data_IF_645598204371
#
_entry.id   IF_645598204371
#
_cell.length_a   1.000
_cell.length_b   1.000
_cell.length_c   1.000
_cell.angle_alpha   90.00
_cell.angle_beta   90.00
_cell.angle_gamma   90.00
#
_symmetry.space_group_name_H-M   'P 1'
#
loop_
_entity.id
_entity.type
_entity.pdbx_description
1 polymer ?
#
# COMPACT_ATOMS: atom_id res chain seq x y z
N UNK A 1 52.69 13.38 -7.94
CA UNK A 1 51.93 12.99 -6.89
C UNK A 1 50.71 13.72 -6.82
N UNK A 2 49.45 13.38 -7.93
CA UNK A 2 48.18 14.45 -7.75
C UNK A 2 47.28 14.05 -8.48
N UNK A 3 46.71 13.11 -7.87
CA UNK A 3 45.87 12.08 -8.14
C UNK A 3 44.39 11.85 -7.15
N UNK A 4 44.11 12.57 -6.00
CA UNK A 4 43.23 11.81 -5.08
C UNK A 4 42.11 13.50 -4.64
N UNK A 5 42.49 14.47 -5.77
CA UNK A 5 41.39 15.09 -5.77
C UNK A 5 39.97 15.11 -6.57
N UNK A 6 39.69 14.15 -7.18
CA UNK A 6 38.61 14.05 -7.88
C UNK A 6 37.61 12.69 -7.20
N UNK A 7 37.71 11.87 -6.48
CA UNK A 7 36.91 10.90 -5.21
C UNK A 7 36.50 11.77 -4.38
N UNK A 8 36.72 12.66 -3.65
CA UNK A 8 36.54 13.52 -2.65
C UNK A 8 35.37 14.78 -3.10
N UNK A 9 35.05 14.81 -4.69
CA UNK A 9 34.15 15.14 -4.77
C UNK A 9 32.98 14.63 -5.14
N UNK A 10 33.38 13.43 -5.38
CA UNK A 10 31.82 12.20 -5.62
C UNK A 10 31.63 11.89 -4.64
N UNK A 11 31.97 11.80 -3.37
CA UNK A 11 31.94 11.32 -2.01
C UNK A 11 30.87 11.96 -1.66
N UNK A 12 30.80 13.59 -2.11
CA UNK A 12 29.68 14.70 -1.22
C UNK A 12 28.96 14.83 -2.32
N UNK A 13 28.39 14.48 -3.04
CA UNK A 13 27.48 14.03 -4.09
C UNK A 13 26.38 13.37 -3.80
N UNK A 14 26.61 12.01 -3.35
CA UNK A 14 25.79 10.83 -2.54
C UNK A 14 25.27 11.26 -1.51
N UNK A 15 25.16 12.63 -0.42
CA UNK A 15 24.31 12.72 0.38
C UNK A 15 23.46 13.72 -0.39
N UNK A 16 23.20 13.81 -1.49
CA UNK A 16 22.39 14.74 -2.26
C UNK A 16 21.02 14.02 -2.79
N UNK A 17 20.57 12.88 -1.49
CA UNK A 17 19.45 11.93 -2.10
C UNK A 17 18.55 12.55 -0.98
N UNK A 18 17.33 11.86 -1.87
CA UNK A 18 16.05 11.79 -0.64
C UNK A 18 16.44 11.59 0.59
N UNK A 19 16.77 12.34 1.74
CA UNK A 19 16.65 11.70 3.45
C UNK A 19 16.42 12.30 3.91
N UNK A 20 15.82 11.55 5.40
CA UNK A 20 15.16 12.34 6.23
C UNK A 20 15.95 13.34 7.01
N UNK A 21 15.05 13.99 7.63
CA UNK A 21 15.95 15.50 8.24
C UNK A 21 16.66 14.77 9.68
N UNK A 22 17.87 15.39 9.87
CA UNK A 22 18.26 15.30 11.41
C UNK A 22 18.01 15.84 12.02
N UNK A 23 17.83 17.04 12.30
CA UNK A 23 16.96 18.11 12.95
C UNK A 23 16.16 17.75 13.57
N UNK A 24 16.23 17.72 14.85
CA UNK A 24 15.13 17.11 16.00
C UNK A 24 13.80 18.18 15.68
N UNK A 25 13.86 19.16 15.72
CA UNK A 25 12.60 19.96 15.34
C UNK A 25 12.03 19.34 13.92
N UNK A 26 12.82 18.76 13.08
CA UNK A 26 12.14 18.41 11.99
C UNK A 26 11.79 17.09 11.77
N UNK A 27 12.53 16.28 12.79
CA UNK A 27 12.23 14.52 12.74
C UNK A 27 10.49 14.55 13.69
N UNK A 28 9.76 13.44 13.02
CA UNK A 28 9.00 12.40 13.52
C UNK A 28 9.27 11.88 14.54
N UNK A 29 8.93 12.01 15.65
CA UNK A 29 9.13 11.53 16.99
C UNK A 29 8.24 10.09 16.82
N UNK A 30 8.46 8.66 16.39
CA UNK A 30 7.56 8.03 17.30
C UNK A 30 7.31 7.91 18.57
N UNK A 31 6.04 7.80 19.04
CA UNK A 31 5.61 7.37 20.31
C UNK A 31 6.37 5.79 20.59
N UNK A 32 6.90 5.58 21.66
CA UNK A 32 7.84 4.37 21.85
C UNK A 32 7.12 3.40 22.00
N UNK A 33 5.89 3.53 21.63
CA UNK A 33 4.75 2.61 22.21
C UNK A 33 3.73 2.75 21.43
N UNK A 34 3.59 1.48 20.32
CA UNK A 34 2.52 1.54 19.85
C UNK A 34 1.01 1.61 20.12
N UNK A 35 -0.03 2.54 19.47
CA UNK A 35 -0.94 2.82 20.17
C UNK A 35 -1.66 1.48 20.61
N UNK A 36 -2.48 1.51 21.55
CA UNK A 36 -3.17 0.31 21.94
C UNK A 36 -4.17 -0.39 21.21
N UNK A 37 -4.33 -1.73 20.97
CA UNK A 37 -5.42 -2.58 20.18
C UNK A 37 -6.97 -1.53 20.15
N UNK A 38 -7.14 -2.10 18.81
CA UNK A 38 -8.22 -1.52 18.61
C UNK A 38 -9.23 -2.28 19.59
N UNK A 39 -10.56 -1.31 20.25
CA UNK A 39 -11.39 -1.94 21.26
C UNK A 39 -12.04 -3.01 20.71
N UNK A 40 -12.32 -4.51 21.00
CA UNK A 40 -13.04 -5.36 19.99
C UNK A 40 -14.76 -4.57 19.73
N UNK A 41 -14.91 -4.53 18.48
CA UNK A 41 -16.34 -3.88 18.16
C UNK A 41 -17.02 -4.85 18.75
N UNK A 42 -18.22 -4.36 19.30
CA UNK A 42 -19.53 -5.13 19.95
C UNK A 42 -19.90 -5.95 18.66
N UNK A 43 -20.31 -7.50 18.46
CA UNK A 43 -20.56 -8.18 17.03
C UNK A 43 -21.87 -6.92 16.51
N UNK A 44 -21.76 -6.96 15.43
CA UNK A 44 -22.67 -5.43 14.93
C UNK A 44 -23.91 -6.98 14.83
N UNK A 45 -24.76 -6.07 15.71
CA UNK A 45 -26.06 -6.62 16.22
C UNK A 45 -26.98 -6.51 14.47
N UNK A 46 -27.27 -6.99 13.75
CA UNK A 46 -27.76 -6.07 12.25
C UNK A 46 -29.38 -6.85 12.48
N UNK A 47 -30.00 -5.93 13.21
CA UNK A 47 -31.04 -5.73 13.91
C UNK A 47 -31.93 -5.68 13.29
N UNK A 48 -32.39 -6.03 12.00
CA UNK A 48 -32.54 -5.35 10.81
C UNK A 48 -32.09 -5.70 9.75
N UNK A 49 -32.76 -6.83 8.97
CA UNK A 49 -32.49 -7.61 7.60
C UNK A 49 -31.06 -7.44 7.18
N UNK A 50 -30.70 -8.66 6.70
CA UNK A 50 -29.63 -8.99 5.82
C UNK A 50 -29.28 -7.73 4.81
N UNK A 51 -28.54 -7.42 4.50
CA UNK A 51 -28.39 -6.57 3.36
C UNK A 51 -28.76 -7.95 1.78
N UNK A 52 -29.85 -7.81 1.46
CA UNK A 52 -30.30 -8.12 0.06
C UNK A 52 -29.18 -8.07 -0.78
N UNK A 53 -28.78 -9.35 -1.65
CA UNK A 53 -27.70 -8.84 -2.57
C UNK A 53 -28.30 -7.92 -3.91
N UNK A 54 -27.41 -6.92 -4.13
CA UNK A 54 -27.59 -6.67 -5.22
C UNK A 54 -27.79 -7.14 -6.23
N UNK A 55 -29.36 -6.72 -6.64
CA UNK A 55 -30.12 -6.84 -8.12
C UNK A 55 -29.60 -7.06 -9.00
N UNK A 56 -28.11 -6.84 -9.74
CA UNK A 56 -27.80 -6.48 -11.16
C UNK A 56 -26.40 -7.01 -10.71
N UNK A 57 -25.89 -7.70 -9.69
CA UNK A 57 -24.61 -8.10 -9.04
C UNK A 57 -23.72 -6.74 -8.58
N UNK A 58 -22.78 -6.62 -7.94
CA UNK A 58 -22.04 -5.41 -7.45
C UNK A 58 -21.24 -5.12 -8.48
N UNK A 59 -21.30 -5.87 -9.66
CA UNK A 59 -19.90 -4.96 -11.02
C UNK A 59 -21.12 -5.20 -12.32
N UNK A 60 -21.60 -3.74 -12.56
CA UNK A 60 -22.08 -3.78 -14.12
C UNK A 60 -20.69 -3.49 -14.66
N UNK A 61 -20.37 -4.22 -15.49
CA UNK A 61 -19.53 -4.94 -16.85
C UNK A 61 -20.35 -4.49 -18.03
N UNK A 62 -19.38 -3.10 -18.41
CA UNK A 62 -20.19 -2.54 -19.55
C UNK A 62 -19.84 -3.03 -20.97
N UNK A 63 -19.96 -3.91 -21.55
CA UNK A 63 -20.14 -4.61 -22.78
C UNK A 63 -19.12 -5.39 -23.38
N UNK A 64 -18.38 -6.61 -22.14
CA UNK A 64 -17.11 -7.07 -22.19
C UNK A 64 -18.57 -8.49 -21.56
N UNK A 65 -18.18 -9.43 -22.56
CA UNK A 65 -18.89 -10.79 -22.49
C UNK A 65 -18.10 -11.74 -21.43
N UNK A 66 -18.84 -12.12 -20.40
CA UNK A 66 -18.48 -12.26 -19.10
C UNK A 66 -17.43 -13.92 -19.21
N UNK A 67 -17.63 -14.55 -20.72
CA UNK A 67 -17.28 -15.72 -21.43
C UNK A 67 -15.85 -14.91 -21.68
N UNK A 68 -15.46 -14.18 -22.05
CA UNK A 68 -14.09 -13.26 -22.32
C UNK A 68 -13.79 -13.22 -20.87
N UNK A 69 -14.12 -12.56 -20.12
CA UNK A 69 -13.45 -12.49 -18.92
C UNK A 69 -13.22 -14.01 -18.41
N UNK A 70 -13.95 -15.03 -17.96
CA UNK A 70 -13.64 -15.88 -17.56
C UNK A 70 -12.51 -16.67 -18.09
N UNK A 71 -12.25 -16.91 -19.58
CA UNK A 71 -11.16 -17.09 -20.04
C UNK A 71 -10.06 -16.16 -20.51
N UNK A 72 -9.80 -14.84 -19.71
CA UNK A 72 -8.53 -14.48 -19.46
C UNK A 72 -8.48 -14.62 -18.36
N UNK A 73 -9.03 -14.48 -17.40
CA UNK A 73 -8.66 -14.46 -15.18
C UNK A 73 -8.84 -16.33 -14.86
N UNK A 74 -9.09 -17.05 -15.63
CA UNK A 74 -9.57 -18.47 -15.16
C UNK A 74 -7.35 -19.05 -15.13
N UNK A 75 -6.60 -18.96 -13.80
CA UNK A 75 -5.99 -19.42 -13.92
C UNK A 75 -5.32 -20.82 -14.66
N UNK A 76 -4.61 -20.59 -15.45
CA UNK A 76 -4.44 -22.08 -16.07
C UNK A 76 -3.48 -22.52 -15.31
N UNK A 77 -3.72 -23.24 -14.68
CA UNK A 77 -3.19 -24.53 -13.39
C UNK A 77 -2.86 -25.33 -14.45
N UNK A 78 -1.64 -25.63 -15.45
CA UNK A 78 -1.24 -26.37 -15.68
C UNK A 78 -0.55 -27.70 -14.71
N UNK A 79 -1.36 -28.72 -14.87
CA UNK A 79 -1.08 -30.16 -14.44
C UNK A 79 0.56 -30.20 -13.62
#
# INVERSE_FOLDING_TARGET
MRGGEMEDEMMNNLDIGCSTPKRWECQIHTPLLPPPPPKKKKPFSFGGKKREAPKHGYFYLPDIDLEELFTLFIPRNRI
#
